data_IF_199672059172
#
_entry.id   IF_199672059172
#
_cell.length_a   1.000
_cell.length_b   1.000
_cell.length_c   1.000
_cell.angle_alpha   90.00
_cell.angle_beta   90.00
_cell.angle_gamma   90.00
#
_symmetry.space_group_name_H-M   'P 1'
#
loop_
_entity.id
_entity.type
_entity.pdbx_description
1 polymer ?
#
# COMPACT_ATOMS: atom_id res chain seq x y z
N UNK A 1 20.89 -32.14 5.74
CA UNK A 1 19.34 -31.83 6.21
C UNK A 1 19.33 -30.60 6.16
N UNK A 2 17.95 -30.80 4.91
CA UNK A 2 17.33 -29.46 4.72
C UNK A 2 17.13 -28.91 4.77
N UNK A 3 17.13 -26.92 5.39
CA UNK A 3 16.36 -26.02 5.79
C UNK A 3 15.09 -25.99 4.99
N UNK A 4 14.12 -26.60 5.98
CA UNK A 4 12.69 -26.94 4.93
C UNK A 4 12.60 -24.92 5.51
N UNK A 5 12.65 -24.18 4.31
CA UNK A 5 12.37 -23.12 3.55
C UNK A 5 10.96 -22.73 4.12
N UNK A 6 10.63 -22.59 5.39
CA UNK A 6 9.27 -21.69 5.65
C UNK A 6 8.42 -20.96 4.40
N UNK A 7 7.78 -21.42 3.49
CA UNK A 7 7.18 -20.79 2.33
C UNK A 7 5.98 -20.15 3.20
N UNK A 8 6.11 -19.46 4.42
CA UNK A 8 5.15 -18.89 5.03
C UNK A 8 5.40 -17.41 5.15
N UNK A 9 6.02 -16.83 4.60
CA UNK A 9 6.16 -15.45 4.22
C UNK A 9 6.23 -15.40 2.94
N UNK A 10 4.33 -14.38 3.33
CA UNK A 10 3.79 -13.65 2.41
C UNK A 10 3.53 -12.31 2.41
N UNK A 11 3.05 -12.00 1.03
CA UNK A 11 3.58 -10.29 0.90
C UNK A 11 2.36 -10.19 -0.27
N UNK A 12 1.83 -8.85 -0.45
CA UNK A 12 0.79 -8.46 -1.60
C UNK A 12 0.86 -7.12 -1.59
N UNK A 13 0.65 -6.59 -2.73
CA UNK A 13 0.11 -5.30 -2.60
C UNK A 13 -0.98 -4.93 -3.86
N UNK A 14 -1.47 -4.56 -3.44
CA UNK A 14 -2.96 -4.28 -4.22
C UNK A 14 -2.52 -2.33 -5.16
N UNK A 15 -2.51 -1.81 -6.10
CA UNK A 15 -2.44 -1.25 -6.60
C UNK A 15 -3.36 -0.41 -7.17
N UNK A 16 -3.78 0.73 -7.33
CA UNK A 16 -5.63 1.02 -8.22
C UNK A 16 -4.68 2.17 -8.79
N UNK A 17 -4.15 2.06 -10.20
CA UNK A 17 -4.03 3.58 -10.68
C UNK A 17 -4.76 4.34 -11.13
N UNK A 18 -4.79 5.31 -10.72
CA UNK A 18 -5.49 6.60 -11.49
C UNK A 18 -4.95 7.64 -12.78
N UNK A 19 -5.68 7.47 -13.99
CA UNK A 19 -5.35 8.47 -15.04
C UNK A 19 -5.80 9.70 -14.91
N UNK A 20 -4.96 10.35 -15.50
CA UNK A 20 -5.16 12.15 -15.59
C UNK A 20 -6.20 12.36 -15.73
N UNK A 21 -6.58 13.52 -15.33
CA UNK A 21 -8.31 14.39 -15.41
C UNK A 21 -8.45 14.33 -16.82
N UNK A 22 -9.65 13.94 -17.23
CA UNK A 22 -9.94 14.23 -18.59
C UNK A 22 -10.27 16.00 -19.07
N UNK A 23 -9.67 16.22 -20.06
CA UNK A 23 -9.78 17.46 -20.43
C UNK A 23 -10.84 18.01 -21.19
N UNK A 24 -11.93 18.21 -21.41
CA UNK A 24 -13.03 18.63 -22.60
C UNK A 24 -12.41 19.91 -23.70
N UNK A 25 -11.68 20.42 -23.26
CA UNK A 25 -11.43 22.11 -23.55
C UNK A 25 -10.21 20.93 -24.99
N UNK A 26 -9.61 20.44 -24.71
CA UNK A 26 -8.13 19.69 -25.91
C UNK A 26 -9.15 18.32 -26.29
N UNK A 27 -9.79 17.76 -25.84
CA UNK A 27 -10.21 17.45 -27.12
C UNK A 27 -11.33 17.71 -27.68
N UNK A 28 -11.92 19.07 -27.53
CA UNK A 28 -12.46 20.29 -28.38
C UNK A 28 -11.80 20.54 -29.47
N UNK A 29 -10.66 20.79 -28.94
CA UNK A 29 -9.64 21.59 -30.19
C UNK A 29 -9.02 20.79 -31.06
N UNK A 30 -8.51 19.68 -30.51
CA UNK A 30 -8.26 18.44 -31.16
C UNK A 30 -9.00 17.63 -32.09
N UNK A 31 -10.26 18.31 -32.01
CA UNK A 31 -11.53 17.78 -33.16
C UNK A 31 -11.69 16.30 -32.36
N UNK A 32 -11.41 15.53 -31.50
CA UNK A 32 -11.70 14.21 -30.97
C UNK A 32 -13.14 14.28 -30.72
N UNK A 33 -13.85 13.23 -31.52
CA UNK A 33 -15.79 13.11 -31.45
C UNK A 33 -15.88 12.28 -29.68
N UNK A 34 -17.34 13.35 -29.55
CA UNK A 34 -17.61 12.91 -28.17
C UNK A 34 -17.18 11.25 -27.69
N UNK A 35 -18.11 10.57 -28.64
CA UNK A 35 -18.00 8.85 -28.50
C UNK A 35 -16.53 8.09 -28.46
N UNK A 36 -15.63 8.76 -28.71
CA UNK A 36 -14.07 8.24 -28.71
C UNK A 36 -13.46 8.89 -27.27
N UNK A 37 -14.26 9.85 -26.69
CA UNK A 37 -13.79 10.21 -25.07
C UNK A 37 -13.62 9.36 -24.44
N UNK A 38 -15.06 7.93 -23.74
CA UNK A 38 -14.93 7.18 -22.93
C UNK A 38 -13.91 6.04 -23.17
N UNK A 39 -13.35 5.76 -24.05
CA UNK A 39 -12.29 4.84 -24.66
C UNK A 39 -10.94 5.68 -23.87
N UNK A 40 -10.62 6.97 -24.55
CA UNK A 40 -9.55 7.23 -24.22
C UNK A 40 -9.51 7.71 -22.89
N UNK A 41 -10.26 8.04 -21.88
CA UNK A 41 -10.54 8.51 -20.76
C UNK A 41 -9.88 6.79 -19.85
N UNK A 42 -10.27 5.86 -20.44
CA UNK A 42 -10.21 4.11 -19.98
C UNK A 42 -8.12 4.35 -20.34
N UNK A 43 -7.46 4.91 -20.68
CA UNK A 43 -6.28 4.90 -21.54
C UNK A 43 -5.91 3.92 -22.81
N UNK A 44 -7.15 3.78 -23.71
CA UNK A 44 -7.24 3.54 -24.81
C UNK A 44 -6.74 3.92 -25.66
N UNK A 45 -6.13 3.36 -26.62
CA UNK A 45 -6.05 3.94 -28.45
C UNK A 45 -6.94 3.83 -28.93
N UNK A 46 -7.52 4.77 -29.34
CA UNK A 46 -8.86 4.73 -30.65
C UNK A 46 -8.23 5.25 -32.19
N UNK A 47 -8.45 4.39 -33.05
CA UNK A 47 -8.28 4.58 -34.89
C UNK A 47 -9.55 5.45 -35.07
N UNK A 48 -9.74 6.65 -35.60
CA UNK A 48 -11.30 7.02 -35.92
C UNK A 48 -10.31 7.92 -37.57
N UNK A 49 -10.72 7.77 -38.31
CA UNK A 49 -11.24 8.41 -39.72
C UNK A 49 -9.70 8.47 -39.75
N UNK A 50 -8.82 8.03 -39.97
CA UNK A 50 -7.55 7.22 -40.03
C UNK A 50 -6.75 8.36 -39.38
N UNK A 51 -6.78 8.53 -38.42
CA UNK A 51 -6.34 9.42 -37.23
C UNK A 51 -6.28 8.42 -36.03
N UNK A 52 -4.92 8.41 -35.33
CA UNK A 52 -4.51 7.34 -34.25
C UNK A 52 -5.03 8.38 -32.85
N UNK A 53 -5.67 8.05 -32.28
CA UNK A 53 -6.16 9.33 -31.10
C UNK A 53 -5.72 8.48 -29.81
N UNK A 54 -5.16 9.57 -28.90
CA UNK A 54 -4.23 8.90 -27.99
C UNK A 54 -4.30 9.33 -26.93
N UNK A 55 -4.54 8.77 -25.91
CA UNK A 55 -4.97 9.24 -23.95
C UNK A 55 -4.30 10.48 -24.03
N UNK A 56 -3.36 10.81 -24.13
CA UNK A 56 -2.46 11.69 -23.56
C UNK A 56 -2.78 13.38 -24.61
N UNK A 57 -3.50 12.82 -25.25
CA UNK A 57 -4.14 13.75 -26.21
C UNK A 57 -5.14 14.36 -25.60
N UNK A 58 -5.82 14.03 -24.42
CA UNK A 58 -6.95 14.10 -23.77
C UNK A 58 -6.73 14.37 -22.34
N UNK A 59 -6.24 13.67 -21.48
CA UNK A 59 -5.40 13.65 -20.52
C UNK A 59 -4.34 14.32 -19.55
N UNK A 60 -4.86 15.46 -18.58
CA UNK A 60 -3.82 15.47 -17.97
C UNK A 60 -2.55 14.54 -17.12
N UNK A 61 -2.13 15.14 -16.28
CA UNK A 61 -0.89 14.84 -15.56
C UNK A 61 -1.40 13.33 -15.12
N UNK A 62 -0.93 12.22 -15.00
CA UNK A 62 -1.32 10.71 -13.62
C UNK A 62 -1.60 11.49 -12.26
N UNK A 63 -2.46 11.00 -12.04
CA UNK A 63 -3.32 11.52 -10.58
C UNK A 63 -2.95 10.32 -9.55
N UNK A 64 -2.52 10.25 -8.10
CA UNK A 64 -1.97 9.71 -7.39
C UNK A 64 -3.31 8.62 -7.10
N UNK A 65 -2.97 7.63 -7.45
CA UNK A 65 -3.42 5.87 -7.13
C UNK A 65 -4.03 5.91 -5.65
N UNK A 66 -4.06 4.33 -5.64
CA UNK A 66 -4.50 4.16 -4.27
C UNK A 66 -3.49 2.04 -4.08
N UNK A 67 -2.98 2.58 -2.99
CA UNK A 67 -2.13 1.30 -2.85
C UNK A 67 -2.41 0.67 -0.74
N UNK A 68 -2.18 -0.31 -0.70
CA UNK A 68 -2.30 -1.28 0.26
C UNK A 68 -1.28 -2.41 -0.12
N UNK A 69 -0.67 -2.78 1.01
CA UNK A 69 0.55 -3.45 1.04
C UNK A 69 0.38 -4.33 2.28
N UNK A 70 0.57 -5.87 2.09
CA UNK A 70 0.06 -6.84 3.44
C UNK A 70 1.53 -7.95 3.47
N UNK A 71 1.89 -7.59 4.77
CA UNK A 71 3.07 -8.57 5.29
C UNK A 71 2.61 -9.49 6.31
N UNK A 72 2.99 -10.58 5.99
CA UNK A 72 2.57 -11.47 7.56
C UNK A 72 3.95 -12.55 7.41
N UNK A 73 4.02 -13.34 8.77
CA UNK A 73 4.90 -14.31 8.71
C UNK A 73 6.08 -13.86 7.94
N UNK A 74 6.76 -12.61 8.36
CA UNK A 74 8.24 -11.97 7.71
C UNK A 74 9.32 -11.41 8.86
N UNK A 75 10.62 -11.75 8.47
CA UNK A 75 11.53 -10.93 8.96
C UNK A 75 11.74 -9.43 7.94
N UNK A 76 11.54 -8.21 8.40
CA UNK A 76 12.05 -7.33 7.85
C UNK A 76 13.09 -7.44 6.78
N UNK A 77 12.77 -6.97 5.40
CA UNK A 77 13.51 -7.01 3.99
C UNK A 77 13.16 -5.87 3.56
N UNK A 78 14.51 -5.95 2.85
CA UNK A 78 14.30 -4.84 1.59
C UNK A 78 13.30 -4.81 0.17
N UNK A 79 12.75 -6.18 0.14
CA UNK A 79 11.44 -6.00 -0.41
C UNK A 79 10.30 -6.17 -0.20
N UNK A 80 9.86 -6.32 1.09
CA UNK A 80 8.96 -5.50 2.31
C UNK A 80 8.78 -4.09 1.87
N UNK A 81 9.94 -3.18 2.22
CA UNK A 81 10.19 -1.74 1.97
C UNK A 81 9.77 -1.09 0.78
N UNK A 82 10.21 -1.69 -0.12
CA UNK A 82 10.33 -1.63 -1.44
C UNK A 82 8.95 -1.58 -1.88
N UNK A 83 8.11 -2.52 -1.50
CA UNK A 83 6.87 -3.01 -1.64
C UNK A 83 6.05 -1.97 -1.19
N UNK A 84 5.98 -1.93 -0.08
CA UNK A 84 5.21 -0.87 1.06
C UNK A 84 5.35 0.56 0.57
N UNK A 85 6.46 1.00 -0.25
CA UNK A 85 6.82 2.36 -0.54
C UNK A 85 5.52 3.19 -0.81
N UNK A 86 5.03 4.18 -0.11
CA UNK A 86 3.72 5.19 -0.43
C UNK A 86 2.69 4.57 -0.44
N UNK A 87 2.17 3.44 0.54
CA UNK A 87 1.28 3.23 0.62
C UNK A 87 0.48 3.87 1.51
N UNK A 88 -0.82 3.91 0.94
CA UNK A 88 -2.20 4.22 1.95
C UNK A 88 -2.40 3.96 3.21
N UNK A 89 -2.11 2.10 2.83
CA UNK A 89 -2.56 1.42 3.93
C UNK A 89 -1.32 0.06 4.20
N UNK A 90 -0.61 0.00 4.82
CA UNK A 90 0.49 -0.99 5.45
C UNK A 90 0.36 -1.92 6.31
N UNK A 91 -0.66 -3.02 5.91
CA UNK A 91 -0.99 -4.12 7.13
C UNK A 91 0.43 -4.59 7.24
N UNK A 92 0.68 -5.24 8.33
CA UNK A 92 1.84 -5.37 8.43
C UNK A 92 2.06 -6.51 9.87
N UNK A 93 2.71 -7.35 9.64
CA UNK A 93 2.97 -8.21 11.00
C UNK A 93 3.51 -7.48 12.16
N UNK A 94 3.24 -8.10 13.61
CA UNK A 94 3.94 -7.56 14.74
C UNK A 94 3.68 -8.15 15.80
N UNK A 95 4.64 -9.36 15.76
CA UNK A 95 4.21 -10.33 16.61
C UNK A 95 4.40 -10.40 18.33
N UNK A 96 5.77 -9.38 18.47
CA UNK A 96 5.68 -8.98 19.77
C UNK A 96 6.03 -7.22 19.83
N UNK A 97 4.99 -7.05 21.04
CA UNK A 97 5.28 -6.01 21.74
C UNK A 97 6.29 -5.47 22.13
N UNK A 98 6.79 -6.57 22.80
CA UNK A 98 8.04 -6.11 23.90
C UNK A 98 9.58 -5.85 23.72
N UNK A 99 9.94 -4.91 24.28
CA UNK A 99 11.72 -4.38 23.08
C UNK A 99 12.57 -5.84 23.24
N UNK A 100 12.44 -6.27 24.60
CA UNK A 100 13.35 -7.30 24.70
C UNK A 100 13.17 -8.66 23.72
N UNK A 101 11.81 -8.65 23.58
CA UNK A 101 11.37 -9.92 22.16
C UNK A 101 12.41 -9.89 20.97
N UNK A 102 13.25 -8.94 20.98
CA UNK A 102 13.79 -9.20 19.34
C UNK A 102 14.86 -10.05 18.78
N UNK A 103 15.66 -10.54 20.05
CA UNK A 103 16.05 -11.98 19.51
C UNK A 103 15.09 -13.33 19.32
N UNK A 104 13.71 -13.34 19.94
CA UNK A 104 12.76 -13.92 19.84
C UNK A 104 12.10 -13.80 18.47
N UNK A 105 11.72 -12.62 18.11
CA UNK A 105 11.82 -11.95 16.84
C UNK A 105 12.61 -12.82 15.79
N UNK A 106 13.95 -12.82 15.46
CA UNK A 106 14.34 -13.43 14.80
C UNK A 106 14.89 -14.61 15.20
N UNK A 107 14.71 -15.50 15.84
CA UNK A 107 14.69 -16.87 15.86
C UNK A 107 13.44 -17.58 15.15
N UNK A 108 12.04 -16.84 15.50
CA UNK A 108 10.95 -17.25 15.08
C UNK A 108 10.52 -16.73 13.58
N UNK A 109 11.80 -16.39 12.91
CA UNK A 109 11.01 -15.33 11.90
C UNK A 109 10.10 -14.42 12.05
N UNK A 110 9.90 -13.82 12.78
CA UNK A 110 8.74 -12.50 12.70
C UNK A 110 9.76 -11.29 13.03
N UNK A 111 8.44 -10.10 13.23
CA UNK A 111 8.82 -9.15 13.41
C UNK A 111 8.37 -8.68 15.23
N UNK A 112 9.15 -7.61 15.48
CA UNK A 112 8.58 -6.79 16.95
C UNK A 112 7.83 -5.53 15.63
N UNK A 113 6.82 -4.87 16.98
CA UNK A 113 6.20 -3.61 15.97
C UNK A 113 7.18 -2.87 16.20
N UNK A 114 8.38 -2.47 16.87
CA UNK A 114 9.19 -1.68 16.55
C UNK A 114 10.10 -1.56 15.19
N UNK A 115 9.96 -3.20 14.92
CA UNK A 115 11.00 -3.44 13.27
C UNK A 115 9.71 -2.78 12.38
N UNK A 116 8.37 -2.97 12.54
CA UNK A 116 7.35 -3.41 11.85
C UNK A 116 7.28 -1.35 11.71
N UNK A 117 7.37 -1.23 12.55
CA UNK A 117 7.44 1.01 12.51
C UNK A 117 8.09 1.50 11.50
N UNK A 118 9.43 1.10 11.89
CA UNK A 118 10.57 1.48 11.03
C UNK A 118 10.56 1.13 9.32
N UNK A 119 10.08 0.01 9.04
CA UNK A 119 9.68 -0.33 7.79
C UNK A 119 8.75 0.36 7.65
N UNK A 120 7.69 0.60 7.97
CA UNK A 120 6.66 2.05 7.44
C UNK A 120 6.96 3.35 7.79
N UNK A 121 8.00 3.16 8.60
CA UNK A 121 8.85 4.95 8.14
C UNK A 121 9.15 5.19 7.18
N UNK A 122 10.61 4.04 6.74
CA UNK A 122 11.47 4.24 5.36
C UNK A 122 10.33 3.80 4.28
N UNK A 123 9.58 3.43 4.15
CA UNK A 123 8.58 3.31 3.48
C UNK A 123 7.62 4.51 3.13
N UNK A 124 7.84 5.31 3.73
CA UNK A 124 6.50 6.55 3.75
C UNK A 124 5.27 6.44 3.74
N UNK A 125 5.06 5.10 4.45
CA UNK A 125 3.13 4.58 4.39
C UNK A 125 2.60 5.81 5.03
N UNK A 126 1.40 6.17 4.61
CA UNK A 126 0.43 7.01 5.20
C UNK A 126 -0.17 6.24 6.43
N UNK A 127 -0.60 4.63 6.62
CA UNK A 127 -1.18 4.30 7.88
C UNK A 127 -0.58 2.87 7.75
N UNK A 128 -0.15 2.68 9.35
CA UNK A 128 -0.14 1.24 9.41
C UNK A 128 -0.63 0.60 10.35
N UNK A 129 -1.28 -0.88 10.15
CA UNK A 129 -2.00 -1.86 10.93
C UNK A 129 -1.15 -2.46 11.11
N UNK A 130 -1.16 -2.91 12.31
CA UNK A 130 0.19 -3.93 13.10
C UNK A 130 -1.08 -5.06 13.45
N UNK A 131 -0.70 -6.49 13.01
CA UNK A 131 -1.46 -7.81 12.94
C UNK A 131 -0.47 -8.89 13.28
N UNK A 132 -1.47 -10.00 13.40
CA UNK A 132 -0.83 -11.53 13.62
C UNK A 132 -0.02 -11.46 15.13
N UNK A 133 -0.50 -10.88 16.06
CA UNK A 133 0.13 -10.97 17.51
C UNK A 133 0.41 -12.27 17.96
N UNK A 134 1.26 -12.43 19.00
CA UNK A 134 1.86 -13.80 19.48
C UNK A 134 0.38 -13.81 20.73
N UNK A 135 0.08 -15.31 20.50
CA UNK A 135 -1.19 -15.59 21.25
C UNK A 135 -0.90 -15.02 22.71
N UNK A 136 0.35 -14.78 23.74
CA UNK A 136 0.71 -14.40 24.25
C UNK A 136 0.53 -13.05 24.75
N UNK A 137 0.27 -12.38 24.25
CA UNK A 137 0.44 -10.76 23.53
C UNK A 137 -1.69 -10.38 23.96
N UNK A 138 -1.69 -10.09 24.73
CA UNK A 138 -3.36 -9.95 25.15
C UNK A 138 -3.90 -8.42 25.20
N UNK A 139 -2.90 -7.58 25.34
CA UNK A 139 -3.19 -6.29 25.38
C UNK A 139 -1.99 -5.70 24.06
N UNK A 140 -2.07 -5.92 22.87
CA UNK A 140 -1.48 -5.05 22.08
C UNK A 140 -1.68 -3.94 22.28
N UNK A 141 -2.11 -2.76 22.01
CA UNK A 141 -2.24 -1.51 22.71
C UNK A 141 -1.30 -0.61 23.63
N UNK A 142 -0.86 -2.02 24.78
CA UNK A 142 -0.17 -1.15 25.77
C UNK A 142 1.08 -0.79 25.39
N UNK A 143 1.51 -1.07 23.75
CA UNK A 143 2.95 -0.88 23.05
C UNK A 143 2.89 0.74 22.22
N UNK A 144 1.50 0.53 22.05
CA UNK A 144 1.66 1.67 21.07
C UNK A 144 2.21 3.31 20.88
N UNK A 145 2.01 3.73 22.12
CA UNK A 145 2.92 4.92 22.78
C UNK A 145 4.20 4.73 22.24
N UNK A 146 5.21 3.68 22.36
CA UNK A 146 6.36 4.32 22.23
C UNK A 146 6.50 3.64 20.69
N UNK A 147 6.03 2.78 20.36
CA UNK A 147 5.82 2.38 18.46
C UNK A 147 5.62 3.64 17.56
N UNK A 148 4.80 4.26 18.37
CA UNK A 148 4.07 5.37 17.53
C UNK A 148 5.31 7.02 17.96
N UNK A 149 5.98 7.06 18.72
CA UNK A 149 7.51 7.27 18.51
C UNK A 149 8.06 7.38 17.26
N UNK A 150 8.16 6.19 16.69
CA UNK A 150 9.06 6.19 14.93
C UNK A 150 8.21 6.09 14.38
N UNK A 151 6.55 5.77 14.29
CA UNK A 151 5.31 5.85 13.09
C UNK A 151 4.55 6.36 14.14
N UNK A 152 3.80 7.70 13.98
CA UNK A 152 2.84 7.77 14.91
C UNK A 152 1.07 7.31 13.96
N UNK A 153 1.20 7.26 12.83
CA UNK A 153 -0.31 6.38 12.10
C UNK A 153 0.35 5.10 12.52
N UNK A 154 0.11 4.36 13.56
CA UNK A 154 0.40 2.92 13.95
C UNK A 154 -0.83 2.77 14.29
N UNK A 155 -1.48 1.80 13.92
CA UNK A 155 -2.52 1.14 14.67
C UNK A 155 -2.33 -0.61 15.09
N UNK A 156 -3.11 -0.91 16.29
CA UNK A 156 -3.17 -2.36 16.65
C UNK A 156 -4.32 -2.89 15.89
N UNK A 157 -4.61 -3.60 14.98
CA UNK A 157 -6.06 -3.88 14.58
C UNK A 157 -6.65 -5.28 15.22
N UNK A 158 -7.84 -5.37 15.00
CA UNK A 158 -8.35 -6.05 15.13
C UNK A 158 -8.97 -6.94 14.26
N UNK A 159 -9.74 -8.41 14.00
CA UNK A 159 -10.45 -8.56 13.61
C UNK A 159 -11.96 -8.07 13.35
N UNK A 160 -12.25 -7.64 11.83
CA UNK A 160 -13.27 -7.34 11.65
C UNK A 160 -12.82 -5.88 11.44
N UNK A 161 -11.90 -5.32 11.61
CA UNK A 161 -11.63 -3.84 11.35
C UNK A 161 -11.53 -3.34 9.96
N UNK A 162 -12.25 -2.17 9.66
CA UNK A 162 -12.62 -1.60 8.27
C UNK A 162 -11.71 -0.36 7.65
N UNK A 163 -11.36 0.07 7.06
CA UNK A 163 -11.26 1.38 6.46
C UNK A 163 -10.83 1.31 5.00
N UNK A 164 -11.69 2.39 4.60
CA UNK A 164 -12.53 3.00 3.34
C UNK A 164 -11.27 3.73 2.95
N UNK A 165 -10.40 3.83 1.48
CA UNK A 165 -9.71 4.73 0.96
C UNK A 165 -9.60 5.27 -0.39
N UNK A 166 -10.19 6.16 0.05
CA UNK A 166 -10.87 7.19 -0.93
C UNK A 166 -9.72 8.21 -2.02
N UNK A 167 -9.84 8.58 -3.03
CA UNK A 167 -8.79 9.03 -3.71
C UNK A 167 -8.87 10.36 -3.11
N UNK A 168 -7.49 11.32 -3.13
CA UNK A 168 -7.34 12.86 -2.32
C UNK A 168 -8.12 13.66 -3.43
N UNK A 169 -8.25 13.87 -3.97
CA UNK A 169 -8.73 15.13 -4.55
C UNK A 169 -10.64 14.70 -4.95
N UNK A 170 -11.02 13.96 -4.10
CA UNK A 170 -12.37 13.05 -3.94
C UNK A 170 -12.86 13.83 -2.65
N UNK A 171 -12.47 14.90 -2.06
CA UNK A 171 -12.51 15.17 -0.41
C UNK A 171 -13.11 16.59 -0.54
#
# INVERSE_FOLDING_TARGET
MGSEMCIRDSGYTLEIDRAGKFDVARAQAADIPQRCWGLLQKGETVEYEGRTLTPDMVLGPPRKGLKVTYCTDSRPTDSIRSNARHSDLFVCEGMYGEKDKQKKAKEYKHMTFYEAARLAKEAEVKEMWLTHYSPSLNHPEEFLNDVREIFPNTVTARDGRTMELVFSDDK
#
